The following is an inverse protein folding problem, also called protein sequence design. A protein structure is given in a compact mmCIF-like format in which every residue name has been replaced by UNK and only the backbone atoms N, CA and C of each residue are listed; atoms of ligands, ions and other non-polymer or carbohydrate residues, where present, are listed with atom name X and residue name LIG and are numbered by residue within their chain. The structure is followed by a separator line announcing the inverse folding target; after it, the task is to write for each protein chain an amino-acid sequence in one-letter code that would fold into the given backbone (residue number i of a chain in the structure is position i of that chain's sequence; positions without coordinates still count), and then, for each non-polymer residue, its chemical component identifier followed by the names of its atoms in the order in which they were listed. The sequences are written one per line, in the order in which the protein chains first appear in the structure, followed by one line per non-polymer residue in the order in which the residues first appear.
data_IF_758938221309
#
_entry.id   IF_758938221309
#
_cell.length_a   1.000
_cell.length_b   1.000
_cell.length_c   1.000
_cell.angle_alpha   90.00
_cell.angle_beta   90.00
_cell.angle_gamma   90.00
#
_symmetry.space_group_name_H-M   'P 1'
#
loop_
_entity.id
_entity.type
_entity.pdbx_description
1 polymer ?
2 non-polymer ?
3 water ?
#
# COMPACT_ATOMS: atom_id res chain seq x y z
CA UNK A 33 1.20 -5.45 30.35
C UNK A 33 1.51 -4.55 29.14
N UNK A 34 1.96 -5.17 28.06
CA UNK A 34 2.40 -4.48 26.85
C UNK A 34 1.27 -3.72 26.16
N UNK A 35 1.49 -2.43 26.01
CA UNK A 35 0.58 -1.53 25.33
C UNK A 35 0.94 -1.50 23.84
N UNK A 36 0.09 -2.07 23.00
CA UNK A 36 0.36 -2.14 21.57
C UNK A 36 -0.62 -1.23 20.84
N UNK A 37 -0.08 -0.24 20.16
CA UNK A 37 -0.84 0.67 19.31
C UNK A 37 -0.94 0.11 17.91
N UNK A 38 -2.14 0.25 17.32
CA UNK A 38 -2.41 -0.24 15.98
C UNK A 38 -2.61 0.97 15.11
N UNK A 39 -1.81 1.09 14.04
CA UNK A 39 -1.89 2.24 13.12
C UNK A 39 -2.92 2.04 12.00
N UNK A 40 -3.57 0.89 12.03
CA UNK A 40 -4.51 0.48 11.00
C UNK A 40 -5.88 1.07 11.19
N UNK A 41 -6.72 0.88 10.18
CA UNK A 41 -8.07 1.42 10.21
C UNK A 41 -9.13 0.32 10.07
N UNK A 42 -8.92 -0.56 9.11
CA UNK A 42 -9.92 -1.57 8.77
C UNK A 42 -10.24 -2.51 9.92
N UNK A 43 -9.26 -3.26 10.37
CA UNK A 43 -9.50 -4.37 11.29
C UNK A 43 -9.30 -3.97 12.76
N UNK A 44 -9.56 -2.72 13.09
CA UNK A 44 -9.21 -2.21 14.42
C UNK A 44 -9.95 -2.93 15.57
N UNK A 45 -11.21 -3.29 15.34
CA UNK A 45 -11.99 -4.08 16.31
C UNK A 45 -11.49 -5.54 16.45
N UNK A 46 -11.05 -6.14 15.34
CA UNK A 46 -10.46 -7.48 15.34
C UNK A 46 -9.13 -7.47 16.10
N UNK A 47 -8.32 -6.44 15.85
CA UNK A 47 -7.05 -6.24 16.53
C UNK A 47 -7.24 -6.10 18.03
N UNK A 48 -8.17 -5.22 18.45
CA UNK A 48 -8.49 -5.02 19.87
C UNK A 48 -8.85 -6.33 20.56
N UNK A 49 -9.78 -7.07 19.98
CA UNK A 49 -10.28 -8.33 20.55
C UNK A 49 -9.17 -9.37 20.72
N UNK A 50 -8.31 -9.51 19.73
CA UNK A 50 -7.25 -10.53 19.77
C UNK A 50 -6.10 -10.13 20.68
N UNK A 51 -5.67 -8.87 20.60
CA UNK A 51 -4.69 -8.34 21.55
C UNK A 51 -5.08 -8.58 23.00
N UNK A 52 -6.32 -8.23 23.36
CA UNK A 52 -6.81 -8.50 24.72
C UNK A 52 -6.67 -9.99 25.08
N UNK A 53 -7.11 -10.87 24.19
CA UNK A 53 -7.02 -12.32 24.42
C UNK A 53 -5.57 -12.86 24.61
N UNK A 54 -4.59 -12.13 24.10
CA UNK A 54 -3.19 -12.53 24.16
C UNK A 54 -2.44 -11.83 25.30
N UNK A 55 -3.17 -11.06 26.09
CA UNK A 55 -2.61 -10.45 27.29
C UNK A 55 -2.00 -9.09 27.05
N UNK A 56 -2.41 -8.43 25.96
CA UNK A 56 -1.91 -7.07 25.68
C UNK A 56 -2.98 -6.03 25.99
N UNK A 57 -2.52 -4.79 26.08
CA UNK A 57 -3.39 -3.60 26.18
C UNK A 57 -3.40 -2.97 24.78
N UNK A 58 -4.45 -3.22 23.98
CA UNK A 58 -4.52 -2.61 22.66
C UNK A 58 -4.87 -1.11 22.70
N UNK A 59 -4.25 -0.33 21.82
CA UNK A 59 -4.58 1.10 21.70
C UNK A 59 -4.80 1.40 20.23
N UNK A 60 -5.89 2.07 19.88
CA UNK A 60 -6.19 2.31 18.45
C UNK A 60 -5.76 3.72 18.03
N UNK A 61 -4.73 3.82 17.18
CA UNK A 61 -4.23 5.12 16.72
C UNK A 61 -4.15 5.11 15.20
N UNK A 62 -5.30 5.13 14.50
CA UNK A 62 -5.24 5.14 13.03
C UNK A 62 -4.55 6.39 12.50
N UNK A 63 -3.77 6.24 11.44
CA UNK A 63 -3.04 7.35 10.86
C UNK A 63 -3.62 7.71 9.48
N UNK A 64 -4.56 6.91 9.00
CA UNK A 64 -5.27 7.21 7.73
C UNK A 64 -6.67 7.71 8.03
N UNK A 65 -7.13 8.67 7.23
CA UNK A 65 -8.48 9.21 7.30
C UNK A 65 -9.46 8.22 6.68
N UNK A 66 -10.68 8.19 7.19
CA UNK A 66 -11.72 7.30 6.67
C UNK A 66 -12.15 7.75 5.28
N UNK A 67 -12.14 9.06 5.09
CA UNK A 67 -12.53 9.66 3.83
C UNK A 67 -11.45 9.44 2.77
N UNK A 68 -11.87 8.89 1.64
CA UNK A 68 -11.05 8.91 0.43
C UNK A 68 -11.53 10.12 -0.37
N UNK A 69 -10.66 10.72 -1.16
CA UNK A 69 -11.14 11.78 -2.04
C UNK A 69 -11.02 11.35 -3.49
N UNK A 70 -12.14 11.43 -4.25
CA UNK A 70 -12.09 11.09 -5.68
C UNK A 70 -11.16 11.98 -6.49
N UNK A 71 -10.56 11.38 -7.50
CA UNK A 71 -9.67 12.08 -8.40
C UNK A 71 -10.54 12.54 -9.56
N UNK A 72 -10.68 13.88 -9.73
CA UNK A 72 -11.61 14.48 -10.70
C UNK A 72 -11.41 13.96 -12.13
N UNK A 73 -10.15 13.82 -12.56
CA UNK A 73 -9.82 13.42 -13.93
C UNK A 73 -10.02 11.94 -14.18
N UNK A 74 -10.35 11.16 -13.14
CA UNK A 74 -10.35 9.70 -13.32
C UNK A 74 -11.25 9.18 -14.44
N UNK A 75 -12.50 9.63 -14.45
CA UNK A 75 -13.43 9.24 -15.52
C UNK A 75 -12.84 9.52 -16.91
N UNK A 76 -12.25 10.70 -17.08
CA UNK A 76 -11.56 11.06 -18.35
C UNK A 76 -10.40 10.12 -18.68
N UNK A 77 -9.65 9.71 -17.66
CA UNK A 77 -8.50 8.78 -17.85
C UNK A 77 -8.93 7.38 -18.26
N UNK A 78 -10.01 6.88 -17.65
CA UNK A 78 -10.58 5.59 -18.06
C UNK A 78 -11.11 5.67 -19.52
N UNK A 79 -11.78 6.78 -19.84
CA UNK A 79 -12.19 7.00 -21.25
C UNK A 79 -10.98 7.01 -22.21
N UNK A 80 -9.87 7.61 -21.80
CA UNK A 80 -8.64 7.58 -22.57
C UNK A 80 -8.08 6.15 -22.73
N UNK A 81 -8.11 5.38 -21.63
CA UNK A 81 -7.68 3.97 -21.65
C UNK A 81 -8.42 3.23 -22.73
N UNK A 82 -9.75 3.46 -22.78
CA UNK A 82 -10.64 2.85 -23.73
C UNK A 82 -10.24 3.10 -25.18
N UNK A 83 -9.39 4.10 -25.40
CA UNK A 83 -8.95 4.45 -26.76
C UNK A 83 -7.73 3.64 -27.24
N UNK A 84 -7.19 2.79 -26.35
CA UNK A 84 -6.04 1.94 -26.67
C UNK A 84 -4.74 2.43 -26.07
N UNK A 85 -4.00 1.53 -25.44
CA UNK A 85 -2.71 1.87 -24.82
C UNK A 85 -1.67 0.84 -25.24
N UNK A 86 -0.39 1.17 -25.06
CA UNK A 86 0.67 0.24 -25.46
C UNK A 86 1.03 -0.73 -24.36
N UNK A 87 1.25 -0.19 -23.16
CA UNK A 87 1.46 -1.00 -21.96
C UNK A 87 0.30 -0.78 -20.99
N UNK A 88 0.02 -1.81 -20.21
CA UNK A 88 -0.88 -1.69 -19.08
C UNK A 88 -0.21 -2.32 -17.87
N UNK A 89 -0.10 -1.57 -16.77
CA UNK A 89 0.51 -2.08 -15.54
C UNK A 89 -0.53 -2.13 -14.43
N UNK A 90 -0.67 -3.32 -13.85
CA UNK A 90 -1.62 -3.60 -12.79
C UNK A 90 -0.86 -3.73 -11.49
N UNK A 91 -1.34 -3.08 -10.45
CA UNK A 91 -0.64 -3.07 -9.17
C UNK A 91 -1.33 -3.93 -8.12
N UNK A 92 -2.66 -3.92 -8.10
CA UNK A 92 -3.43 -4.64 -7.08
C UNK A 92 -4.56 -5.44 -7.75
N UNK A 93 -5.00 -6.51 -7.09
CA UNK A 93 -6.12 -7.31 -7.60
C UNK A 93 -7.42 -6.54 -7.47
N UNK A 94 -7.58 -5.89 -6.33
CA UNK A 94 -8.78 -5.07 -6.04
C UNK A 94 -8.85 -3.91 -7.02
N UNK A 95 -7.70 -3.29 -7.26
CA UNK A 95 -7.55 -2.20 -8.22
C UNK A 95 -7.92 -2.61 -9.63
N UNK A 96 -7.45 -3.78 -10.05
CA UNK A 96 -7.86 -4.34 -11.34
C UNK A 96 -9.38 -4.52 -11.47
N UNK A 97 -9.96 -5.24 -10.52
CA UNK A 97 -11.43 -5.40 -10.45
C UNK A 97 -12.17 -4.09 -10.51
N UNK A 98 -11.73 -3.11 -9.72
CA UNK A 98 -12.40 -1.83 -9.66
C UNK A 98 -12.30 -1.05 -10.94
N UNK A 99 -11.16 -1.13 -11.63
CA UNK A 99 -11.03 -0.48 -12.93
C UNK A 99 -12.02 -1.05 -13.93
N UNK A 100 -12.12 -2.39 -13.95
CA UNK A 100 -13.03 -3.08 -14.86
C UNK A 100 -14.49 -2.71 -14.55
N UNK A 101 -14.81 -2.62 -13.28
CA UNK A 101 -16.14 -2.14 -12.87
C UNK A 101 -16.42 -0.71 -13.30
N UNK A 102 -15.39 0.15 -13.23
CA UNK A 102 -15.51 1.56 -13.63
C UNK A 102 -15.77 1.68 -15.12
N UNK A 103 -15.15 0.78 -15.91
CA UNK A 103 -15.35 0.76 -17.36
C UNK A 103 -16.81 0.38 -17.68
N UNK A 104 -17.32 -0.61 -16.95
CA UNK A 104 -18.74 -0.97 -17.04
C UNK A 104 -19.70 0.16 -16.65
N UNK A 105 -19.44 0.84 -15.54
CA UNK A 105 -20.27 1.95 -15.10
C UNK A 105 -20.29 3.07 -16.12
N UNK A 106 -19.18 3.25 -16.84
CA UNK A 106 -19.05 4.29 -17.86
C UNK A 106 -19.53 3.85 -19.25
N UNK A 107 -20.00 2.61 -19.35
CA UNK A 107 -20.40 1.99 -20.62
C UNK A 107 -19.29 1.82 -21.66
N UNK A 108 -18.07 1.54 -21.21
CA UNK A 108 -16.93 1.45 -22.13
C UNK A 108 -16.48 0.00 -22.34
N UNK A 109 -15.79 -0.26 -23.44
CA UNK A 109 -15.12 -1.53 -23.60
C UNK A 109 -13.66 -1.37 -23.23
N UNK A 110 -13.30 -1.90 -22.06
CA UNK A 110 -11.92 -1.90 -21.61
C UNK A 110 -11.18 -3.20 -21.95
N UNK A 111 -11.90 -4.32 -22.04
CA UNK A 111 -11.24 -5.62 -22.26
C UNK A 111 -10.56 -5.72 -23.65
N UNK A 112 -11.13 -5.05 -24.64
CA UNK A 112 -10.56 -4.96 -25.99
C UNK A 112 -9.21 -4.26 -26.02
N UNK A 113 -9.14 -2.98 -25.56
CA UNK A 113 -7.88 -2.27 -25.45
C UNK A 113 -6.89 -3.01 -24.56
N UNK A 114 -7.37 -3.53 -23.43
CA UNK A 114 -6.51 -4.27 -22.51
C UNK A 114 -5.98 -5.58 -23.10
N UNK A 115 -6.78 -6.23 -23.96
CA UNK A 115 -6.37 -7.46 -24.63
C UNK A 115 -5.18 -7.21 -25.57
N UNK A 116 -5.16 -6.02 -26.16
CA UNK A 116 -4.11 -5.65 -27.09
C UNK A 116 -2.87 -5.07 -26.41
N UNK A 117 -3.04 -4.55 -25.20
CA UNK A 117 -1.91 -3.97 -24.46
C UNK A 117 -0.90 -5.05 -24.05
N UNK A 118 0.36 -4.64 -23.84
CA UNK A 118 1.34 -5.52 -23.22
C UNK A 118 1.15 -5.33 -21.73
N UNK A 119 0.85 -6.41 -21.02
CA UNK A 119 0.37 -6.31 -19.64
C UNK A 119 1.39 -6.79 -18.63
N UNK A 120 1.61 -5.96 -17.61
CA UNK A 120 2.45 -6.32 -16.48
C UNK A 120 1.62 -6.33 -15.21
N UNK A 121 1.88 -7.32 -14.35
CA UNK A 121 1.27 -7.38 -13.04
C UNK A 121 2.37 -7.20 -12.00
N UNK A 122 2.19 -6.27 -11.07
CA UNK A 122 3.19 -6.08 -10.03
C UNK A 122 3.38 -7.34 -9.13
N UNK A 123 2.30 -8.06 -8.84
CA UNK A 123 2.33 -9.24 -7.94
C UNK A 123 1.29 -10.27 -8.31
N UNK A 124 1.14 -11.35 -7.52
CA UNK A 124 0.23 -12.46 -7.88
C UNK A 124 -1.25 -12.09 -7.80
N UNK A 125 -1.57 -11.17 -6.90
CA UNK A 125 -2.94 -10.74 -6.70
C UNK A 125 -3.42 -9.93 -7.90
N UNK A 126 -2.59 -8.99 -8.36
CA UNK A 126 -2.87 -8.28 -9.63
C UNK A 126 -2.92 -9.27 -10.78
N UNK A 127 -2.00 -10.25 -10.78
CA UNK A 127 -1.94 -11.27 -11.83
C UNK A 127 -3.18 -12.16 -11.87
N UNK A 128 -3.59 -12.65 -10.70
CA UNK A 128 -4.81 -13.44 -10.54
C UNK A 128 -6.03 -12.69 -11.06
N UNK A 129 -6.16 -11.41 -10.69
CA UNK A 129 -7.30 -10.60 -11.17
C UNK A 129 -7.31 -10.47 -12.70
N UNK A 130 -6.15 -10.21 -13.29
CA UNK A 130 -6.04 -10.16 -14.74
C UNK A 130 -6.41 -11.49 -15.38
N UNK A 131 -5.87 -12.59 -14.87
CA UNK A 131 -6.19 -13.93 -15.39
C UNK A 131 -7.70 -14.21 -15.37
N UNK A 132 -8.33 -13.92 -14.23
CA UNK A 132 -9.77 -14.11 -14.07
C UNK A 132 -10.65 -13.25 -14.99
N UNK A 133 -10.07 -12.15 -15.50
CA UNK A 133 -10.78 -11.29 -16.46
C UNK A 133 -10.49 -11.71 -17.90
N UNK A 134 -9.73 -12.79 -18.08
CA UNK A 134 -9.34 -13.25 -19.42
C UNK A 134 -8.21 -12.43 -20.02
N UNK A 135 -7.45 -11.78 -19.15
CA UNK A 135 -6.39 -10.86 -19.57
C UNK A 135 -5.08 -11.22 -18.86
N UNK A 136 -4.63 -12.48 -18.97
CA UNK A 136 -3.45 -12.86 -18.19
C UNK A 136 -2.25 -11.99 -18.50
N UNK A 137 -1.46 -11.63 -17.48
CA UNK A 137 -0.33 -10.72 -17.69
C UNK A 137 0.81 -11.39 -18.46
N UNK A 138 1.62 -10.58 -19.12
CA UNK A 138 2.76 -11.11 -19.85
C UNK A 138 4.01 -11.15 -19.00
N UNK A 139 4.04 -10.31 -17.95
CA UNK A 139 5.12 -10.32 -16.98
C UNK A 139 4.57 -10.05 -15.60
N UNK A 140 5.19 -10.68 -14.59
CA UNK A 140 4.73 -10.56 -13.22
C UNK A 140 5.95 -10.33 -12.34
N UNK A 141 5.81 -9.37 -11.42
CA UNK A 141 6.86 -9.06 -10.44
C UNK A 141 6.68 -9.86 -9.15
N UNK A 142 7.33 -9.41 -8.08
CA UNK A 142 7.26 -10.15 -6.82
C UNK A 142 6.39 -9.46 -5.76
N UNK A 143 5.58 -8.48 -6.20
CA UNK A 143 4.75 -7.70 -5.29
C UNK A 143 5.33 -6.32 -5.02
N UNK A 144 6.55 -6.10 -5.48
CA UNK A 144 7.21 -4.79 -5.27
C UNK A 144 7.37 -4.04 -6.57
N UNK A 145 7.16 -2.72 -6.51
CA UNK A 145 7.32 -1.86 -7.67
C UNK A 145 8.70 -2.07 -8.32
N UNK A 146 9.73 -2.19 -7.48
CA UNK A 146 11.13 -2.40 -7.91
C UNK A 146 11.34 -3.65 -8.79
N UNK A 147 10.58 -4.70 -8.53
CA UNK A 147 10.69 -5.96 -9.28
C UNK A 147 10.20 -5.83 -10.72
N UNK A 148 9.51 -4.73 -11.02
CA UNK A 148 8.96 -4.50 -12.35
C UNK A 148 10.00 -3.85 -13.28
N UNK A 149 10.97 -3.16 -12.67
CA UNK A 149 12.00 -2.42 -13.41
C UNK A 149 12.66 -3.23 -14.55
N UNK A 150 13.23 -4.43 -14.24
CA UNK A 150 13.86 -5.28 -15.27
C UNK A 150 12.88 -5.81 -16.32
N UNK A 151 11.58 -5.78 -15.99
CA UNK A 151 10.54 -6.35 -16.85
C UNK A 151 9.93 -5.37 -17.86
N UNK A 152 10.19 -4.08 -17.67
CA UNK A 152 9.62 -3.03 -18.54
C UNK A 152 10.31 -2.97 -19.90
N UNK A 153 9.52 -2.94 -21.00
CA UNK A 153 10.13 -2.72 -22.31
C UNK A 153 10.51 -1.26 -22.53
N UNK A 154 11.45 -1.06 -23.44
CA UNK A 154 11.75 0.26 -23.98
C UNK A 154 10.81 0.42 -25.16
N UNK A 155 10.23 1.61 -25.32
CA UNK A 155 9.46 1.89 -26.53
C UNK A 155 8.86 3.27 -26.55
N UNK A 156 7.82 3.42 -27.36
CA UNK A 156 7.07 4.67 -27.42
C UNK A 156 5.59 4.39 -27.21
N UNK A 157 4.87 5.41 -26.78
CA UNK A 157 3.43 5.30 -26.68
C UNK A 157 2.93 5.59 -25.28
N UNK A 158 1.76 5.04 -24.97
CA UNK A 158 1.11 5.28 -23.69
C UNK A 158 1.22 4.05 -22.81
N UNK A 159 1.66 4.23 -21.58
CA UNK A 159 1.64 3.19 -20.57
C UNK A 159 0.59 3.56 -19.53
N UNK A 160 -0.50 2.77 -19.48
CA UNK A 160 -1.55 2.93 -18.48
C UNK A 160 -1.13 2.27 -17.18
N UNK A 161 -1.21 3.02 -16.09
CA UNK A 161 -0.78 2.53 -14.80
C UNK A 161 -1.96 2.51 -13.83
N UNK A 162 -2.38 1.31 -13.47
CA UNK A 162 -3.50 1.15 -12.58
C UNK A 162 -3.02 1.34 -11.17
N UNK A 163 -3.72 2.25 -10.50
CA UNK A 163 -3.44 2.60 -9.14
C UNK A 163 -4.79 2.53 -8.42
N UNK A 164 -4.83 2.89 -7.16
CA UNK A 164 -6.11 2.94 -6.45
C UNK A 164 -6.20 4.21 -5.62
N UNK A 165 -5.35 4.28 -4.59
CA UNK A 165 -5.30 5.44 -3.71
C UNK A 165 -3.94 6.07 -3.48
N UNK A 166 -2.90 5.52 -4.08
CA UNK A 166 -1.58 6.14 -3.95
C UNK A 166 -0.74 6.11 -5.24
N UNK A 167 -0.04 7.22 -5.53
CA UNK A 167 0.88 7.34 -6.66
C UNK A 167 2.08 6.43 -6.46
N UNK A 168 2.69 6.01 -7.56
CA UNK A 168 3.91 5.19 -7.51
C UNK A 168 5.05 5.83 -8.33
N UNK A 169 5.71 6.85 -7.76
CA UNK A 169 6.73 7.66 -8.46
C UNK A 169 7.92 6.86 -9.03
N UNK A 170 8.45 5.90 -8.29
CA UNK A 170 9.57 5.09 -8.79
C UNK A 170 9.18 4.53 -10.15
N UNK A 171 8.04 3.83 -10.16
CA UNK A 171 7.50 3.19 -11.35
C UNK A 171 7.06 4.17 -12.45
N UNK A 172 6.52 5.32 -12.05
CA UNK A 172 6.05 6.31 -13.02
C UNK A 172 7.22 6.93 -13.77
N UNK A 173 8.26 7.30 -13.02
CA UNK A 173 9.47 7.84 -13.64
C UNK A 173 10.24 6.80 -14.46
N UNK A 174 10.32 5.57 -13.94
CA UNK A 174 10.87 4.44 -14.69
C UNK A 174 10.20 4.27 -16.04
N UNK A 175 8.88 4.47 -16.09
CA UNK A 175 8.13 4.35 -17.35
C UNK A 175 8.50 5.46 -18.33
N UNK A 176 8.53 6.70 -17.83
CA UNK A 176 8.98 7.86 -18.63
C UNK A 176 10.42 7.67 -19.15
N UNK A 177 11.33 7.17 -18.30
CA UNK A 177 12.69 6.78 -18.74
C UNK A 177 12.65 5.84 -19.95
N UNK A 178 11.76 4.84 -19.91
CA UNK A 178 11.66 3.84 -20.97
C UNK A 178 11.03 4.37 -22.25
N UNK A 179 10.58 5.62 -22.24
CA UNK A 179 10.05 6.26 -23.46
C UNK A 179 8.55 6.46 -23.55
N UNK A 180 7.84 6.13 -22.46
CA UNK A 180 6.38 6.09 -22.46
C UNK A 180 5.76 7.30 -21.79
N UNK A 181 4.63 7.70 -22.35
CA UNK A 181 3.72 8.69 -21.77
C UNK A 181 2.85 7.94 -20.74
N UNK A 182 2.93 8.32 -19.46
CA UNK A 182 2.21 7.61 -18.40
C UNK A 182 0.77 8.09 -18.21
N UNK A 183 -0.18 7.15 -18.30
CA UNK A 183 -1.58 7.44 -18.04
C UNK A 183 -1.96 6.87 -16.67
N UNK A 184 -2.05 7.73 -15.66
CA UNK A 184 -2.41 7.21 -14.35
C UNK A 184 -3.88 6.87 -14.35
N UNK A 185 -4.25 5.82 -13.62
CA UNK A 185 -5.63 5.46 -13.38
C UNK A 185 -5.80 5.28 -11.88
N UNK A 186 -5.87 6.40 -11.16
CA UNK A 186 -6.02 6.39 -9.71
C UNK A 186 -7.37 6.98 -9.39
N UNK A 187 -8.32 6.14 -8.95
CA UNK A 187 -9.65 6.67 -8.71
C UNK A 187 -9.78 7.55 -7.45
N UNK A 188 -8.91 7.29 -6.45
CA UNK A 188 -9.00 7.91 -5.13
C UNK A 188 -7.66 8.38 -4.60
N UNK A 189 -7.68 9.25 -3.60
CA UNK A 189 -6.45 9.52 -2.87
C UNK A 189 -6.64 9.05 -1.45
N UNK A 190 -5.78 8.17 -0.96
CA UNK A 190 -5.75 7.84 0.47
C UNK A 190 -5.22 9.09 1.16
N UNK A 191 -5.82 9.45 2.29
CA UNK A 191 -5.49 10.68 3.01
C UNK A 191 -4.98 10.33 4.40
N UNK A 192 -3.98 11.09 4.90
CA UNK A 192 -3.58 10.91 6.29
C UNK A 192 -4.68 11.41 7.26
N UNK A 193 -4.59 11.02 8.54
CA UNK A 193 -5.39 11.68 9.56
C UNK A 193 -4.42 12.57 10.32
N UNK A 194 -4.32 13.87 9.93
CA UNK A 194 -3.27 14.73 10.50
C UNK A 194 -3.21 14.84 12.04
N UNK A 195 -4.35 15.02 12.70
CA UNK A 195 -4.38 15.12 14.16
C UNK A 195 -4.08 13.76 14.81
N UNK A 196 -4.56 12.70 14.18
CA UNK A 196 -4.35 11.32 14.68
C UNK A 196 -2.89 10.89 14.66
N UNK A 197 -2.18 11.31 13.62
CA UNK A 197 -0.73 11.13 13.51
C UNK A 197 -0.01 11.87 14.62
N UNK A 198 -0.41 13.12 14.83
CA UNK A 198 0.16 13.95 15.89
C UNK A 198 -0.08 13.30 17.25
N UNK A 199 -1.27 12.73 17.47
CA UNK A 199 -1.57 12.06 18.74
C UNK A 199 -0.73 10.80 18.90
N UNK A 200 -0.62 10.01 17.84
CA UNK A 200 0.21 8.80 17.87
C UNK A 200 1.66 9.17 18.13
N UNK A 201 2.20 10.15 17.42
CA UNK A 201 3.57 10.58 17.68
C UNK A 201 3.77 10.94 19.17
N UNK A 202 2.85 11.73 19.74
CA UNK A 202 2.97 12.13 21.15
C UNK A 202 3.01 10.88 22.06
N UNK A 203 2.08 9.96 21.83
CA UNK A 203 1.99 8.70 22.60
C UNK A 203 3.28 7.89 22.59
N UNK A 204 3.89 7.77 21.42
CA UNK A 204 5.19 7.10 21.24
C UNK A 204 6.32 7.82 21.98
N UNK A 205 6.38 9.14 21.79
CA UNK A 205 7.38 9.98 22.42
C UNK A 205 7.22 10.10 23.93
N UNK A 206 5.98 10.09 24.43
CA UNK A 206 5.69 10.20 25.87
C UNK A 206 5.70 8.86 26.62
N UNK A 207 6.07 7.78 25.94
CA UNK A 207 6.17 6.47 26.58
C UNK A 207 4.85 5.80 26.93
N UNK A 208 3.76 6.17 26.24
CA UNK A 208 2.43 5.58 26.50
C UNK A 208 2.23 4.26 25.75
N UNK A 209 3.17 3.93 24.88
CA UNK A 209 3.07 2.70 24.10
C UNK A 209 4.38 1.93 24.11
N UNK A 210 4.26 0.62 24.10
CA UNK A 210 5.42 -0.26 24.15
C UNK A 210 5.78 -0.81 22.78
N UNK A 211 4.79 -0.92 21.91
CA UNK A 211 4.92 -1.45 20.56
C UNK A 211 3.91 -0.79 19.60
N UNK A 212 4.25 -0.74 18.33
CA UNK A 212 3.39 -0.06 17.36
C UNK A 212 3.29 -0.91 16.11
N UNK A 213 2.09 -1.40 15.83
CA UNK A 213 1.88 -2.30 14.70
C UNK A 213 1.41 -1.55 13.47
N UNK A 214 2.13 -1.76 12.37
CA UNK A 214 1.84 -1.19 11.06
C UNK A 214 1.43 -2.34 10.16
N UNK A 215 0.35 -2.16 9.40
CA UNK A 215 -0.12 -3.23 8.51
C UNK A 215 -0.11 -2.85 7.05
N UNK A 216 0.31 -1.63 6.74
CA UNK A 216 0.49 -1.21 5.36
C UNK A 216 1.62 -0.20 5.32
N UNK A 217 2.39 -0.22 4.23
CA UNK A 217 3.48 0.71 4.02
C UNK A 217 2.99 2.17 4.10
N UNK A 218 1.77 2.43 3.65
CA UNK A 218 1.19 3.80 3.65
C UNK A 218 1.05 4.40 5.06
N UNK A 219 0.86 3.52 6.05
CA UNK A 219 0.78 3.94 7.46
C UNK A 219 2.12 4.48 7.95
N UNK A 220 3.20 3.80 7.58
CA UNK A 220 4.55 4.28 7.86
C UNK A 220 4.75 5.66 7.23
N UNK A 221 4.45 5.79 5.94
CA UNK A 221 4.56 7.06 5.20
C UNK A 221 3.78 8.19 5.85
N UNK A 222 2.49 7.98 6.09
CA UNK A 222 1.62 8.95 6.76
C UNK A 222 2.21 9.44 8.08
N UNK A 223 2.62 8.49 8.94
CA UNK A 223 3.20 8.82 10.23
C UNK A 223 4.47 9.67 10.14
N UNK A 224 5.44 9.25 9.32
CA UNK A 224 6.69 10.02 9.26
C UNK A 224 6.57 11.33 8.49
N UNK A 225 5.69 11.35 7.49
CA UNK A 225 5.34 12.60 6.78
C UNK A 225 4.54 13.60 7.63
N UNK A 226 3.81 13.11 8.62
CA UNK A 226 2.95 13.94 9.46
C UNK A 226 3.51 14.31 10.80
N UNK A 227 4.64 13.69 11.17
CA UNK A 227 5.26 13.85 12.47
C UNK A 227 5.79 15.28 12.60
N UNK A 228 5.65 15.86 13.80
CA UNK A 228 6.31 17.14 14.10
C UNK A 228 7.82 16.93 14.24
N UNK A 229 8.21 15.84 14.90
CA UNK A 229 9.62 15.53 15.16
C UNK A 229 10.01 14.14 14.63
N UNK A 230 10.21 14.01 13.30
CA UNK A 230 10.54 12.69 12.74
C UNK A 230 11.89 12.08 13.21
N UNK A 231 12.88 12.90 13.55
CA UNK A 231 14.12 12.40 14.15
C UNK A 231 13.95 11.79 15.52
N UNK A 232 13.17 12.43 16.39
CA UNK A 232 12.85 11.89 17.70
C UNK A 232 12.02 10.61 17.55
N UNK A 233 11.02 10.67 16.68
CA UNK A 233 10.14 9.52 16.45
C UNK A 233 10.94 8.29 15.99
N UNK A 234 11.79 8.45 14.97
CA UNK A 234 12.71 7.38 14.54
C UNK A 234 13.54 6.80 15.69
N UNK A 235 14.15 7.68 16.49
CA UNK A 235 14.96 7.26 17.65
C UNK A 235 14.13 6.39 18.60
N UNK A 236 12.94 6.86 18.95
CA UNK A 236 12.02 6.13 19.83
C UNK A 236 11.70 4.74 19.29
N UNK A 237 11.34 4.67 18.00
CA UNK A 237 10.97 3.40 17.39
C UNK A 237 12.17 2.49 17.18
N UNK A 238 13.38 3.04 17.34
CA UNK A 238 14.62 2.24 17.28
C UNK A 238 15.11 1.77 18.65
N UNK A 239 14.71 2.47 19.71
CA UNK A 239 15.29 2.25 21.04
C UNK A 239 14.27 1.88 22.12
N UNK A 240 13.10 2.51 22.10
CA UNK A 240 12.15 2.42 23.23
C UNK A 240 10.86 1.71 22.84
N UNK A 241 10.37 2.00 21.65
CA UNK A 241 9.09 1.45 21.19
C UNK A 241 9.32 0.50 20.03
N UNK A 242 8.81 -0.72 20.17
CA UNK A 242 9.02 -1.78 19.18
C UNK A 242 8.08 -1.62 17.99
N UNK A 243 8.68 -1.49 16.80
CA UNK A 243 7.94 -1.31 15.57
C UNK A 243 7.68 -2.68 14.98
N UNK A 244 6.42 -2.97 14.73
CA UNK A 244 6.01 -4.28 14.28
C UNK A 244 5.47 -4.13 12.88
N UNK A 245 5.90 -4.99 11.97
CA UNK A 245 5.47 -4.89 10.58
C UNK A 245 4.76 -6.14 10.11
N UNK A 246 3.57 -5.95 9.55
CA UNK A 246 2.89 -7.04 8.89
C UNK A 246 3.24 -6.93 7.41
N UNK A 247 4.19 -7.75 6.98
CA UNK A 247 4.57 -7.83 5.57
C UNK A 247 5.95 -7.26 5.31
N UNK A 248 6.64 -7.81 4.31
CA UNK A 248 7.93 -7.26 3.94
C UNK A 248 7.86 -5.83 3.40
N UNK A 249 6.81 -5.51 2.66
CA UNK A 249 6.64 -4.17 2.05
C UNK A 249 6.52 -3.09 3.15
N UNK A 250 5.73 -3.39 4.17
CA UNK A 250 5.62 -2.56 5.38
C UNK A 250 6.97 -2.45 6.11
N UNK A 251 7.65 -3.58 6.30
CA UNK A 251 8.98 -3.53 6.90
C UNK A 251 10.00 -2.69 6.11
N UNK A 252 9.96 -2.76 4.79
CA UNK A 252 10.87 -1.96 3.93
C UNK A 252 10.60 -0.46 4.04
N UNK A 253 9.35 -0.09 4.23
CA UNK A 253 8.99 1.32 4.42
C UNK A 253 9.55 1.84 5.72
N UNK A 254 9.47 1.04 6.79
CA UNK A 254 10.08 1.43 8.07
C UNK A 254 11.57 1.64 7.86
N UNK A 255 12.22 0.66 7.23
CA UNK A 255 13.67 0.74 6.97
C UNK A 255 14.11 1.95 6.17
N UNK A 256 13.32 2.33 5.14
CA UNK A 256 13.56 3.55 4.38
C UNK A 256 13.50 4.82 5.24
N UNK A 257 12.74 4.78 6.35
CA UNK A 257 12.71 5.90 7.29
C UNK A 257 13.70 5.79 8.44
N UNK A 258 14.61 4.82 8.34
CA UNK A 258 15.70 4.68 9.32
C UNK A 258 15.31 3.93 10.58
N UNK A 259 14.19 3.20 10.49
CA UNK A 259 13.64 2.41 11.59
C UNK A 259 13.86 0.93 11.32
N UNK A 260 14.51 0.25 12.27
CA UNK A 260 14.63 -1.21 12.19
C UNK A 260 13.45 -1.89 12.88
N UNK A 261 12.59 -2.62 12.12
CA UNK A 261 11.44 -3.27 12.78
C UNK A 261 11.87 -4.32 13.82
N UNK A 262 11.17 -4.37 14.95
CA UNK A 262 11.44 -5.35 15.99
C UNK A 262 11.01 -6.74 15.54
N UNK A 263 9.88 -6.80 14.85
CA UNK A 263 9.31 -8.05 14.40
C UNK A 263 8.65 -7.78 13.07
N UNK A 264 8.83 -8.72 12.15
CA UNK A 264 8.19 -8.67 10.86
C UNK A 264 7.42 -9.97 10.65
N UNK A 265 6.12 -9.85 10.39
CA UNK A 265 5.35 -11.01 9.99
C UNK A 265 5.30 -11.12 8.49
N UNK A 266 6.01 -12.12 7.97
CA UNK A 266 6.00 -12.44 6.54
C UNK A 266 4.98 -13.53 6.22
N UNK A 267 4.02 -13.74 7.12
CA UNK A 267 2.83 -14.56 6.84
C UNK A 267 1.74 -13.62 6.35
N UNK A 268 1.95 -12.34 6.62
CA UNK A 268 1.10 -11.23 6.20
C UNK A 268 -0.32 -11.27 6.77
N UNK A 269 -0.46 -11.81 7.99
CA UNK A 269 -1.74 -11.82 8.69
C UNK A 269 -1.60 -11.11 10.03
N UNK A 270 -2.57 -10.25 10.35
CA UNK A 270 -2.61 -9.57 11.64
C UNK A 270 -2.61 -10.53 12.83
N UNK A 271 -3.38 -11.61 12.71
CA UNK A 271 -3.48 -12.63 13.76
C UNK A 271 -2.15 -13.27 14.05
N UNK A 272 -1.44 -13.62 12.96
CA UNK A 272 -0.11 -14.21 13.04
C UNK A 272 0.94 -13.27 13.64
N UNK A 273 0.89 -11.99 13.26
CA UNK A 273 1.79 -10.98 13.83
C UNK A 273 1.66 -10.92 15.34
N UNK A 274 0.42 -10.95 15.83
CA UNK A 274 0.19 -10.85 17.27
C UNK A 274 0.71 -12.08 18.03
N UNK A 275 0.43 -13.27 17.51
CA UNK A 275 0.97 -14.51 18.10
C UNK A 275 2.50 -14.51 18.00
N UNK A 276 3.03 -14.22 16.82
CA UNK A 276 4.47 -14.17 16.59
C UNK A 276 5.24 -13.14 17.41
N UNK A 277 4.64 -11.96 17.58
CA UNK A 277 5.20 -10.93 18.46
C UNK A 277 5.26 -11.37 19.93
N UNK A 278 4.18 -12.01 20.39
CA UNK A 278 4.17 -12.51 21.77
C UNK A 278 5.40 -13.40 22.07
N UNK A 279 5.73 -14.30 21.13
CA UNK A 279 6.89 -15.19 21.30
C UNK A 279 8.23 -14.45 21.21
N UNK A 280 8.34 -13.56 20.22
CA UNK A 280 9.55 -12.77 19.99
C UNK A 280 9.93 -11.95 21.23
N UNK A 281 8.93 -11.41 21.89
CA UNK A 281 9.11 -10.62 23.10
C UNK A 281 9.87 -11.39 24.21
N UNK A 282 9.38 -12.59 24.51
CA UNK A 282 9.93 -13.40 25.59
C UNK A 282 11.29 -14.00 25.21
X LIG B 1 -6.94 -3.98 6.49
X LIG B 1 -6.35 -4.52 5.53
X LIG B 1 -6.91 -4.84 4.46
X LIG B 1 -4.87 -4.81 5.69
X LIG B 1 -4.12 -3.50 5.81
X LIG B 1 -4.07 -2.70 4.53
X LIG B 1 -3.77 -3.18 3.30
X LIG B 1 -3.81 -2.12 2.42
X LIG B 1 -3.45 -4.63 2.94
X LIG B 1 -4.34 -5.11 1.82
X LIG B 1 -4.29 -1.30 4.41
X LIG B 1 -4.64 -0.34 5.55
X LIG B 1 -5.91 -0.72 6.27
X LIG B 1 -6.85 -1.14 5.56
X LIG B 1 -5.98 -0.58 7.52
X LIG B 1 -4.14 -0.96 3.10
X LIG B 1 -4.29 0.41 2.48
X LIG B 1 -4.42 0.21 1.00
X LIG B 1 -5.61 -0.14 0.41
X LIG B 1 -3.45 0.25 0.02
X LIG B 1 -1.98 0.59 0.20
X LIG B 1 -1.17 -0.60 0.74
X LIG B 1 0.21 -0.29 1.30
X LIG B 1 0.94 -1.28 1.60
X LIG B 1 0.62 0.88 1.47
X LIG B 1 -4.11 -0.05 -1.21
X LIG B 1 -3.45 -0.15 -2.58
X LIG B 1 -3.39 1.11 -3.42
X LIG B 1 -2.74 1.05 -4.50
X LIG B 1 -3.96 2.15 -3.04
X LIG B 1 -5.42 -0.29 -0.94
X LIG B 1 -6.53 -0.66 -1.89
X LIG B 1 -7.32 -1.82 -1.31
X LIG B 1 -6.75 -3.03 -0.94
X LIG B 1 -8.66 -1.88 -1.06
X LIG B 1 -9.68 -0.79 -1.32
X LIG B 1 -10.16 -0.16 -0.02
X LIG B 1 -9.38 0.57 0.64
X LIG B 1 -11.34 -0.38 0.33
X LIG B 1 -8.94 -3.18 -0.52
X LIG B 1 -10.28 -3.73 -0.12
X LIG B 1 -10.61 -3.49 1.36
X LIG B 1 -12.03 -3.96 1.63
X LIG B 1 -12.32 -4.39 2.78
X LIG B 1 -12.88 -3.89 0.71
X LIG B 1 -7.76 -3.84 -0.47
X LIG B 1 -7.56 -5.25 0.02
X LIG B 1 -6.15 -5.38 0.53
X LIG B 1 -5.67 -4.77 1.66
X LIG B 1 -5.13 -6.10 -0.02
X LIG B 1 -3.99 -5.92 0.80
X LIG B 1 -2.63 -6.54 0.57
X LIG B 1 -1.82 -5.76 -0.43
X LIG B 1 -1.11 -6.40 -1.24
X LIG B 1 -1.90 -4.50 -0.43
X LIG B 1 -5.19 -6.95 -1.28
X LIG B 1 -4.58 -6.11 -2.40
X LIG B 1 -4.93 -6.68 -3.76
X LIG B 1 -4.00 -6.85 -4.58
X LIG B 1 -6.13 -6.95 -4.00
#
# INVERSE_FOLDING_TARGET
MHHHHHHGKPIPNPLLGLDSTENLYFQGIDPFTMRIAYAGLRRKEEFKALAEKLGFTPLLFPVQATEKVPVPEYRDQVRELAQGVDLFLATTGVGVRDLLEAGKALGLDLEGPLAKAFRLARGAKAARALKEAGLPPHAVGDGTSKSLLPLLPQGRGVAALQLYGKPLPLLENALAERGYRVLPLMPYRHLPDPEGILRLEEAVLRGEVDALAFVAAIQVEFLFEGAKDPKALREALNTRVKALAVGRVTADALREWGVKPFYVDETERLGSLLQGFKRALQKEVA
UP3 O2R C63 O1R C62 C61 C18 C19 N24 C20 C1 C17 C86 C87 O1Q O2Q C16 C15 C14 N23 C13 C51 C52 C53 O2M O1M C12 C81 C82 O1L O2L C11 C10 C6 N22 C7 C7A C7B O17 O27 C8 C41 C42 C43 O28 O18 C9 C5 C4 N21 C3 C2 C2A C2B O12 O22 C31 C32 C33 O13 O23
#
